data_IF_159106818939
#
_entry.id   IF_159106818939
#
_cell.length_a   1.000
_cell.length_b   1.000
_cell.length_c   1.000
_cell.angle_alpha   90.00
_cell.angle_beta   90.00
_cell.angle_gamma   90.00
#
_symmetry.space_group_name_H-M   'P 1'
#
loop_
_entity.id
_entity.type
_entity.pdbx_description
1 polymer ?
#
# COMPACT_ATOMS: atom_id res chain seq x y z
N UNK A 1 1.69 1.63 35.74
CA UNK A 1 0.72 0.83 35.44
C UNK A 1 0.86 1.03 33.83
N UNK A 2 1.55 0.11 33.76
CA UNK A 2 2.34 -0.26 32.24
C UNK A 2 1.30 -1.01 31.41
N UNK A 3 -0.06 -0.12 30.91
CA UNK A 3 -0.72 -1.08 29.92
C UNK A 3 -0.21 -1.09 28.74
N UNK A 4 -0.05 -2.71 28.43
CA UNK A 4 0.21 -3.28 27.25
C UNK A 4 -0.90 -2.38 26.14
N UNK A 5 0.56 -1.54 25.26
CA UNK A 5 -0.45 -1.47 24.25
C UNK A 5 -1.04 -2.68 23.62
N UNK A 6 -2.49 -2.15 23.09
CA UNK A 6 -3.38 -3.25 22.46
C UNK A 6 -2.12 -4.16 20.87
N UNK A 7 -2.44 -5.26 20.79
CA UNK A 7 -1.34 -5.88 19.61
C UNK A 7 -2.05 -5.38 18.54
N UNK A 8 -0.88 -4.37 17.49
CA UNK A 8 -2.17 -4.20 16.29
C UNK A 8 -1.85 -4.98 15.22
N UNK A 9 -1.48 -6.47 15.60
CA UNK A 9 -1.35 -6.98 14.86
C UNK A 9 -0.11 -7.63 13.86
N UNK A 10 0.49 -8.71 13.51
CA UNK A 10 1.59 -8.51 12.59
C UNK A 10 1.05 -9.49 12.03
N UNK A 11 2.11 -9.87 10.58
CA UNK A 11 2.58 -10.66 9.28
C UNK A 11 2.90 -11.59 10.26
N UNK A 12 2.35 -13.02 10.03
CA UNK A 12 3.10 -13.98 10.23
C UNK A 12 3.69 -15.08 8.88
N UNK A 13 4.57 -15.09 9.11
CA UNK A 13 5.46 -15.94 7.56
C UNK A 13 5.87 -17.34 8.03
N UNK A 14 4.88 -18.20 7.76
CA UNK A 14 5.34 -19.67 8.34
C UNK A 14 5.77 -20.65 7.05
N UNK A 15 7.12 -21.00 7.27
CA UNK A 15 8.22 -21.62 5.96
C UNK A 15 8.15 -23.00 6.32
N UNK A 16 7.65 -24.29 5.95
CA UNK A 16 7.43 -25.40 5.58
C UNK A 16 8.99 -25.72 5.62
N UNK A 17 10.06 -26.35 6.37
CA UNK A 17 11.26 -27.16 5.85
C UNK A 17 11.39 -28.71 5.70
N UNK A 18 12.15 -28.97 4.44
CA UNK A 18 11.81 -30.53 4.99
C UNK A 18 13.93 -30.64 4.87
N UNK A 19 14.10 -31.67 5.74
CA UNK A 19 16.02 -31.69 5.95
C UNK A 19 16.57 -30.37 6.44
N UNK A 20 15.43 -29.36 7.10
CA UNK A 20 16.35 -27.77 6.95
C UNK A 20 16.25 -26.66 6.14
N UNK A 21 15.74 -27.28 4.74
CA UNK A 21 15.61 -26.67 3.58
C UNK A 21 14.49 -26.62 3.14
N UNK A 22 13.84 -24.49 3.13
CA UNK A 22 12.18 -24.21 2.30
C UNK A 22 12.07 -24.57 1.80
N UNK A 23 10.67 -25.76 2.01
CA UNK A 23 9.97 -25.93 0.44
C UNK A 23 8.91 -24.81 0.05
N UNK A 24 8.24 -24.52 1.08
CA UNK A 24 6.67 -23.53 0.79
C UNK A 24 6.62 -22.54 1.95
N UNK A 25 5.97 -21.54 1.82
CA UNK A 25 5.68 -20.88 2.88
C UNK A 25 4.00 -20.23 3.09
N UNK A 26 3.91 -20.04 4.36
CA UNK A 26 2.49 -19.37 4.13
C UNK A 26 2.27 -18.02 4.77
N UNK A 27 1.53 -17.50 4.84
CA UNK A 27 1.10 -16.27 5.48
C UNK A 27 -0.31 -16.09 6.05
N UNK A 28 0.35 -15.44 6.95
CA UNK A 28 -1.42 -14.83 7.44
C UNK A 28 -0.95 -13.59 8.09
N UNK A 29 -1.90 -12.48 8.00
CA UNK A 29 -2.47 -11.32 8.91
C UNK A 29 -3.02 -11.70 10.68
N UNK A 30 -2.46 -11.16 11.77
CA UNK A 30 -2.61 -11.84 12.69
C UNK A 30 -4.30 -10.22 13.12
N UNK A 31 -4.62 -9.34 12.41
CA UNK A 31 -5.66 -8.27 12.26
C UNK A 31 -6.58 -8.95 12.24
N UNK A 32 -7.45 -8.35 13.75
CA UNK A 32 -8.92 -8.93 13.59
C UNK A 32 -9.62 -7.65 12.90
N UNK A 33 -11.07 -7.82 12.99
CA UNK A 33 -12.29 -7.02 12.72
C UNK A 33 -11.98 -6.12 13.67
N UNK A 34 -11.40 -5.66 14.83
CA UNK A 34 -11.47 -5.19 15.65
C UNK A 34 -11.84 -3.53 15.80
N UNK A 35 -11.81 -2.61 14.52
CA UNK A 35 -12.00 -1.38 14.39
C UNK A 35 -13.54 -1.44 13.89
N UNK A 36 -13.81 -2.71 12.60
CA UNK A 36 -15.11 -2.73 12.21
C UNK A 36 -16.28 -2.30 13.11
N UNK A 37 -15.88 -3.97 13.74
CA UNK A 37 -16.66 -4.09 15.18
C UNK A 37 -16.74 -2.76 16.29
N UNK A 38 -15.85 -2.06 16.39
CA UNK A 38 -15.75 -0.55 17.48
C UNK A 38 -16.71 0.64 16.50
N UNK A 39 -16.81 0.14 15.46
CA UNK A 39 -18.06 1.16 14.13
C UNK A 39 -19.44 0.68 14.18
N UNK A 40 -19.74 -0.56 14.58
CA UNK A 40 -20.52 -0.99 14.64
C UNK A 40 -21.58 -0.16 15.97
N UNK A 41 -23.24 0.56 15.80
CA UNK A 41 -23.84 0.50 16.80
C UNK A 41 -23.90 2.45 16.93
N UNK A 42 -22.57 2.89 15.95
CA UNK A 42 -22.33 4.53 16.16
C UNK A 42 -23.24 5.27 15.16
N UNK A 43 -23.11 6.61 15.54
CA UNK A 43 -23.78 7.49 14.70
C UNK A 43 -23.03 7.43 13.47
N UNK A 44 -23.08 7.31 12.22
CA UNK A 44 -22.63 7.91 10.80
C UNK A 44 -22.31 9.23 10.77
N UNK A 45 -21.70 9.95 11.47
CA UNK A 45 -21.15 11.23 12.02
C UNK A 45 -19.49 11.65 11.57
N UNK A 46 -19.27 13.17 11.62
CA UNK A 46 -18.18 13.13 11.30
C UNK A 46 -17.14 13.11 13.06
N UNK A 47 -17.74 12.21 13.65
CA UNK A 47 -17.17 12.22 15.25
C UNK A 47 -16.06 10.78 14.45
N UNK A 48 -16.32 9.52 13.44
CA UNK A 48 -15.90 8.76 13.15
C UNK A 48 -14.63 8.43 12.27
N UNK A 49 -14.56 9.52 11.44
CA UNK A 49 -13.17 9.62 10.87
C UNK A 49 -12.16 10.30 12.02
N UNK A 50 -12.68 10.85 12.80
CA UNK A 50 -11.67 11.73 14.21
C UNK A 50 -11.00 10.33 14.70
N UNK A 51 -11.93 9.34 15.37
CA UNK A 51 -11.74 7.84 15.91
C UNK A 51 -10.96 7.07 15.03
N UNK A 52 -11.03 6.82 14.04
CA UNK A 52 -10.25 6.37 12.75
C UNK A 52 -8.67 6.61 12.65
N UNK A 53 -8.65 7.70 12.38
CA UNK A 53 -7.26 8.44 12.38
C UNK A 53 -6.79 8.29 13.45
N UNK A 54 -6.93 8.22 14.86
CA UNK A 54 -6.23 8.16 16.39
C UNK A 54 -5.90 6.39 16.50
N UNK A 55 -6.56 5.42 15.20
CA UNK A 55 -6.38 4.41 15.47
C UNK A 55 -5.35 3.73 14.58
N UNK A 56 -5.58 4.73 13.06
CA UNK A 56 -4.17 4.11 12.23
C UNK A 56 -3.28 5.39 12.00
N UNK A 57 -2.37 5.08 12.52
CA UNK A 57 -1.10 6.43 12.72
C UNK A 57 -0.34 6.34 11.80
N UNK A 58 -0.44 5.43 10.77
CA UNK A 58 0.43 5.58 9.49
C UNK A 58 -0.72 5.98 7.94
N UNK A 59 -1.60 5.88 7.99
CA UNK A 59 -2.44 5.75 7.19
C UNK A 59 -4.18 6.43 7.51
N UNK A 60 -3.51 7.75 8.47
CA UNK A 60 -5.32 8.41 8.92
C UNK A 60 -5.66 9.16 7.89
N UNK A 61 -5.43 9.91 7.23
CA UNK A 61 -6.52 10.42 5.86
C UNK A 61 -7.33 9.07 4.73
N UNK A 62 -6.07 8.01 4.40
CA UNK A 62 -6.53 7.10 3.81
C UNK A 62 -8.28 6.38 4.08
N UNK A 63 -7.79 6.14 6.03
CA UNK A 63 -8.49 5.36 6.25
C UNK A 63 -9.73 6.20 6.65
N UNK A 64 -9.66 7.31 6.93
CA UNK A 64 -11.08 8.22 7.15
C UNK A 64 -11.71 8.76 5.97
N UNK A 65 -10.83 8.86 4.87
CA UNK A 65 -11.11 9.07 3.58
C UNK A 65 -12.17 7.77 3.21
N UNK A 66 -11.95 6.74 3.13
CA UNK A 66 -12.35 5.23 2.77
C UNK A 66 -13.56 5.09 3.28
N UNK A 67 -13.84 5.39 5.10
CA UNK A 67 -14.56 5.65 5.55
C UNK A 67 -16.23 6.74 5.08
N UNK A 68 -15.71 8.31 4.43
CA UNK A 68 -16.67 9.49 3.82
C UNK A 68 -16.88 8.53 2.67
N UNK A 69 -16.09 8.10 1.68
CA UNK A 69 -16.38 7.53 0.94
C UNK A 69 -17.78 6.51 0.82
N UNK A 70 -17.41 5.36 1.79
CA UNK A 70 -18.53 4.04 1.63
C UNK A 70 -19.62 4.98 2.38
N UNK A 71 -20.01 5.65 3.27
CA UNK A 71 -21.07 6.46 3.60
C UNK A 71 -21.66 7.55 2.58
N UNK A 72 -20.53 7.91 1.72
CA UNK A 72 -21.24 9.24 0.73
C UNK A 72 -21.57 8.19 -0.29
N UNK A 73 -21.17 7.15 -0.87
CA UNK A 73 -22.07 6.10 -1.78
C UNK A 73 -23.04 5.17 -1.23
N UNK A 74 -23.46 5.54 0.17
CA UNK A 74 -24.23 4.38 0.85
C UNK A 74 -25.92 5.59 0.86
N UNK A 75 -25.13 7.11 1.13
CA UNK A 75 -26.27 8.14 0.94
C UNK A 75 -26.48 9.16 -0.46
N UNK A 76 -26.33 8.41 -1.49
CA UNK A 76 -26.55 8.32 -3.22
C UNK A 76 -25.21 8.79 -4.14
N UNK A 77 -23.95 9.15 -3.32
CA UNK A 77 -22.70 9.11 -4.11
C UNK A 77 -22.25 10.68 -3.73
N UNK A 78 -20.94 10.75 -3.58
CA UNK A 78 -20.16 12.01 -3.08
C UNK A 78 -19.73 13.14 -4.59
N UNK A 79 -20.02 14.35 -3.98
CA UNK A 79 -19.82 14.81 -4.78
C UNK A 79 -18.36 15.00 -5.53
N UNK A 80 -18.53 15.88 -6.83
CA UNK A 80 -16.88 16.29 -7.69
C UNK A 80 -16.18 16.95 -7.03
N UNK A 81 -16.45 17.32 -5.58
CA UNK A 81 -15.54 18.78 -5.05
C UNK A 81 -15.15 17.97 -3.99
N UNK A 82 -15.87 16.14 -2.86
CA UNK A 82 -15.36 15.51 -1.87
C UNK A 82 -14.62 14.84 -2.56
N UNK A 83 -15.02 14.40 -3.80
CA UNK A 83 -13.98 12.99 -4.70
C UNK A 83 -13.04 13.91 -4.56
N UNK A 84 -12.60 15.42 -5.53
CA UNK A 84 -11.29 15.80 -5.66
C UNK A 84 -10.17 16.20 -3.93
N UNK A 85 -10.71 16.45 -3.29
CA UNK A 85 -10.27 17.03 -1.74
C UNK A 85 -10.17 15.58 -1.06
N UNK A 86 -10.26 14.78 -1.14
CA UNK A 86 -10.30 13.09 -0.94
C UNK A 86 -9.01 12.46 -1.44
N UNK A 87 -9.20 12.58 -2.90
CA UNK A 87 -8.06 12.06 -3.58
C UNK A 87 -6.90 13.10 -3.28
N UNK A 88 -6.65 14.28 -3.55
CA UNK A 88 -5.58 15.15 -3.20
C UNK A 88 -5.34 14.17 -1.51
N UNK A 89 -5.91 14.65 -0.75
CA UNK A 89 -5.48 14.13 0.86
C UNK A 89 -4.74 12.53 0.54
N UNK A 90 -5.46 11.85 -0.35
CA UNK A 90 -4.84 10.46 -0.25
C UNK A 90 -3.43 10.00 -1.02
N UNK A 91 -3.28 11.32 -1.73
CA UNK A 91 -2.00 11.43 -2.46
C UNK A 91 -0.82 11.51 -1.79
N UNK A 92 -1.13 12.68 -1.26
CA UNK A 92 -0.94 13.54 -0.32
C UNK A 92 0.13 12.70 0.32
N UNK A 93 -0.78 11.73 1.53
CA UNK A 93 -0.35 11.00 2.28
C UNK A 93 -0.07 9.60 1.86
N UNK A 94 0.26 9.50 0.53
CA UNK A 94 0.76 8.31 -0.24
C UNK A 94 2.00 8.97 -0.96
N UNK A 95 2.14 9.82 -0.82
CA UNK A 95 3.71 10.43 -1.70
C UNK A 95 4.54 10.32 -0.44
N UNK A 96 4.53 10.60 0.94
CA UNK A 96 4.90 10.92 1.93
C UNK A 96 5.47 9.34 2.33
N UNK A 97 4.33 8.38 2.28
CA UNK A 97 4.90 7.15 2.72
C UNK A 97 5.76 6.51 1.37
N UNK A 98 5.92 6.88 0.41
CA UNK A 98 6.34 6.10 -1.07
C UNK A 98 7.63 6.84 -0.33
N UNK A 99 7.48 8.49 -0.23
CA UNK A 99 8.82 8.90 0.83
C UNK A 99 9.85 8.34 1.63
N UNK A 100 9.12 7.89 2.41
CA UNK A 100 9.43 7.21 4.12
C UNK A 100 10.09 5.77 3.24
N UNK A 101 9.47 4.95 2.27
CA UNK A 101 9.65 3.45 1.94
C UNK A 101 10.86 3.67 1.21
N UNK A 102 11.22 4.26 0.29
CA UNK A 102 12.18 4.88 -0.35
C UNK A 102 13.78 5.54 -0.02
N UNK A 103 13.44 6.07 0.74
CA UNK A 103 14.50 7.09 1.42
C UNK A 103 14.81 6.51 2.83
N UNK A 104 14.59 5.58 3.55
CA UNK A 104 14.40 5.15 4.96
C UNK A 104 14.34 3.54 4.87
N UNK A 105 13.25 3.06 4.11
CA UNK A 105 12.98 1.51 5.28
C UNK A 105 13.89 0.91 3.89
N UNK A 106 13.71 1.16 2.98
CA UNK A 106 14.63 0.12 1.60
C UNK A 106 15.96 0.20 1.61
N UNK A 107 16.62 1.46 2.12
CA UNK A 107 17.89 1.40 2.37
C UNK A 107 18.50 0.57 3.39
N UNK A 108 17.77 0.82 4.62
CA UNK A 108 17.92 0.20 6.17
C UNK A 108 17.69 -1.37 5.89
N UNK A 109 17.01 -1.65 5.22
CA UNK A 109 17.02 -3.42 4.83
C UNK A 109 17.90 -3.95 4.11
N UNK A 110 18.46 -2.72 3.02
CA UNK A 110 20.07 -3.66 2.11
C UNK A 110 21.35 -2.99 3.04
N UNK A 111 21.26 -2.67 4.15
CA UNK A 111 22.21 -2.04 4.95
C UNK A 111 23.13 -1.09 4.28
N UNK A 112 22.49 0.02 3.11
CA UNK A 112 22.59 0.96 2.88
C UNK A 112 22.85 2.37 3.70
N UNK A 113 23.30 3.17 3.69
CA UNK A 113 23.62 4.46 4.42
C UNK A 113 22.36 5.26 3.86
N UNK A 114 21.41 5.59 4.85
CA UNK A 114 20.00 6.13 4.63
C UNK A 114 20.27 7.70 5.39
N UNK A 115 19.57 9.02 4.25
CA UNK A 115 19.79 10.38 5.37
C UNK A 115 18.85 9.75 6.14
N UNK A 116 18.77 9.74 7.36
CA UNK A 116 17.53 10.01 8.58
C UNK A 116 17.50 11.09 8.93
N UNK A 117 16.64 11.59 8.07
CA UNK A 117 15.73 13.20 8.39
C UNK A 117 14.07 12.38 8.83
N UNK A 118 13.93 11.71 10.06
CA UNK A 118 12.64 11.42 10.49
C UNK A 118 11.87 12.58 11.04
N UNK A 119 12.47 13.75 11.33
CA UNK A 119 11.56 15.08 11.91
C UNK A 119 11.44 15.29 10.51
N UNK A 120 11.86 15.75 9.14
CA UNK A 120 11.21 16.29 8.54
C UNK A 120 9.54 15.71 7.88
N UNK A 121 10.30 13.52 7.60
CA UNK A 121 8.48 12.81 7.17
C UNK A 121 7.79 13.55 8.54
N UNK A 122 7.83 13.34 9.64
CA UNK A 122 7.11 14.25 10.97
C UNK A 122 5.90 15.25 10.77
N UNK A 123 7.22 16.19 10.05
CA UNK A 123 6.32 17.63 9.79
C UNK A 123 5.58 17.68 8.63
N UNK A 124 6.26 16.98 7.51
CA UNK A 124 4.98 16.69 6.72
C UNK A 124 3.59 15.56 6.67
N UNK A 125 3.81 14.62 7.74
CA UNK A 125 2.74 13.99 8.29
C UNK A 125 1.73 14.93 8.94
N UNK A 126 2.11 15.57 9.80
CA UNK A 126 1.55 16.43 10.61
C UNK A 126 0.41 17.50 9.83
N UNK A 127 1.02 18.46 9.03
CA UNK A 127 0.40 18.87 8.03
C UNK A 127 -0.60 18.63 6.49
N UNK A 128 -0.19 17.06 6.31
CA UNK A 128 -1.04 16.17 5.91
C UNK A 128 -2.76 15.96 6.79
N UNK A 129 -2.22 15.36 8.17
CA UNK A 129 -3.40 15.47 8.66
C UNK A 129 -4.83 16.78 9.02
N UNK A 130 -4.28 17.73 8.50
CA UNK A 130 -5.22 19.18 8.46
C UNK A 130 -5.64 18.94 7.02
N UNK A 131 -5.54 17.67 6.12
CA UNK A 131 -5.56 18.36 4.54
C UNK A 131 -7.26 18.42 4.49
N UNK A 132 -8.16 18.03 4.72
CA UNK A 132 -9.30 18.43 4.79
C UNK A 132 -9.89 19.99 5.31
N UNK A 133 -8.80 20.71 5.28
CA UNK A 133 -9.19 22.38 5.96
C UNK A 133 -8.58 22.99 5.22
N UNK A 134 -7.54 22.40 3.88
CA UNK A 134 -7.15 23.44 2.90
C UNK A 134 -7.74 23.55 1.73
N UNK A 135 -7.49 24.51 1.17
CA UNK A 135 -8.05 25.05 -0.08
C UNK A 135 -6.84 24.76 -0.70
N UNK A 136 -7.63 24.64 -2.22
CA UNK A 136 -6.73 24.26 -3.46
C UNK A 136 -5.12 24.70 -3.45
N UNK A 137 -5.29 26.00 -3.36
CA UNK A 137 -3.79 26.27 -3.64
C UNK A 137 -2.95 26.03 -2.35
N UNK A 138 -3.45 25.84 -0.98
CA UNK A 138 -2.81 25.34 -0.14
C UNK A 138 -2.48 23.73 -0.27
N UNK A 139 -2.96 23.13 -0.75
CA UNK A 139 -3.20 21.59 -1.34
C UNK A 139 -1.61 21.12 -1.79
N UNK A 140 -1.99 22.39 -3.28
CA UNK A 140 -0.72 22.31 -4.50
C UNK A 140 0.98 22.96 -3.61
N UNK A 141 0.97 23.57 -2.80
CA UNK A 141 1.57 24.32 -2.65
C UNK A 141 2.11 23.17 -1.20
N UNK A 142 1.26 22.48 -0.39
CA UNK A 142 1.73 20.79 0.52
C UNK A 142 2.34 19.98 -0.56
N UNK A 143 1.94 20.29 -1.75
CA UNK A 143 2.08 18.75 -3.25
C UNK A 143 3.50 19.35 -3.10
N UNK A 144 4.15 20.64 -3.48
CA UNK A 144 5.30 21.08 -4.19
C UNK A 144 6.23 21.09 -2.70
N UNK A 145 6.08 20.98 -1.67
CA UNK A 145 6.64 20.70 -0.36
C UNK A 145 7.00 19.32 -0.19
N UNK A 146 6.06 18.79 -0.31
CA UNK A 146 6.66 17.32 -0.39
C UNK A 146 7.59 16.59 -1.16
N UNK A 147 7.19 17.29 -2.60
CA UNK A 147 8.01 17.20 -3.77
C UNK A 147 9.72 17.82 -3.95
N UNK A 148 9.65 18.76 -3.22
CA UNK A 148 11.19 19.53 -2.75
C UNK A 148 11.88 18.40 -1.64
N UNK A 149 11.19 18.09 -0.25
CA UNK A 149 11.54 17.29 0.41
C UNK A 149 11.68 15.75 -0.30
N UNK A 150 11.21 14.76 -1.31
CA UNK A 150 11.68 14.11 -2.19
C UNK A 150 12.77 14.29 -2.98
N UNK A 151 13.03 15.53 -3.09
CA UNK A 151 14.34 15.98 -4.49
C UNK A 151 15.66 15.73 -3.41
N UNK A 152 15.39 16.69 -2.32
CA UNK A 152 16.53 16.44 -0.97
C UNK A 152 16.58 15.23 -0.38
N UNK A 153 15.66 14.43 -0.64
CA UNK A 153 16.03 13.33 0.20
C UNK A 153 17.17 11.88 -0.43
N UNK A 154 16.02 11.83 -1.65
CA UNK A 154 16.16 10.68 -2.68
C UNK A 154 17.32 11.28 -4.12
N UNK A 155 17.40 12.40 -3.66
CA UNK A 155 18.79 13.34 -4.88
C UNK A 155 19.45 14.13 -4.35
N UNK A 156 20.56 14.07 -4.65
CA UNK A 156 21.80 15.16 -4.24
C UNK A 156 22.22 16.37 -5.29
N UNK A 157 21.54 17.38 -5.32
CA UNK A 157 21.50 18.35 -6.25
C UNK A 157 22.35 19.43 -5.43
N UNK A 158 23.80 19.57 -5.76
CA UNK A 158 24.72 20.50 -5.49
C UNK A 158 24.56 21.49 -6.92
N UNK A 159 24.22 20.92 -7.98
CA UNK A 159 24.45 21.16 -9.72
C UNK A 159 24.04 20.49 -11.06
N UNK A 160 22.51 20.13 -10.64
CA UNK A 160 21.66 19.38 -10.74
C UNK A 160 20.12 19.48 -10.59
N UNK A 161 19.42 20.03 -11.83
CA UNK A 161 18.39 20.14 -12.05
C UNK A 161 17.20 18.91 -11.37
N UNK A 162 16.07 19.41 -10.69
CA UNK A 162 15.52 18.51 -9.60
C UNK A 162 14.47 17.39 -10.45
N UNK A 163 13.80 16.37 -9.59
CA UNK A 163 12.78 15.99 -10.01
C UNK A 163 11.94 16.06 -11.10
N UNK A 164 11.62 17.51 -11.14
CA UNK A 164 10.39 18.60 -11.95
C UNK A 164 10.90 17.82 -13.56
N UNK A 165 11.80 17.93 -13.79
CA UNK A 165 12.44 17.74 -15.15
C UNK A 165 12.79 16.03 -15.77
N UNK A 166 13.14 15.69 -14.82
CA UNK A 166 13.11 14.09 -14.86
C UNK A 166 12.11 13.07 -14.39
N UNK A 167 11.21 12.40 -15.51
CA UNK A 167 10.91 11.02 -15.71
C UNK A 167 11.75 9.90 -15.76
N UNK A 168 11.52 9.05 -14.75
CA UNK A 168 11.72 7.89 -15.04
C UNK A 168 11.58 7.32 -16.26
N UNK A 169 12.37 7.70 -17.26
CA UNK A 169 12.25 6.98 -18.11
C UNK A 169 12.15 5.41 -18.65
N UNK A 170 12.15 4.66 -19.68
CA UNK A 170 12.17 3.25 -19.57
C UNK A 170 13.73 2.33 -19.68
N UNK A 171 14.36 3.41 -19.20
CA UNK A 171 15.57 3.20 -18.45
C UNK A 171 16.32 3.56 -17.36
N UNK A 172 15.79 2.79 -16.28
CA UNK A 172 16.16 2.43 -15.16
C UNK A 172 17.92 2.40 -14.53
N UNK A 173 18.19 1.62 -15.86
CA UNK A 173 19.78 1.06 -15.91
C UNK A 173 20.63 2.25 -15.91
N UNK A 174 20.11 2.95 -17.16
CA UNK A 174 20.62 4.48 -17.26
C UNK A 174 20.70 5.38 -16.50
N UNK A 175 19.51 5.59 -15.60
CA UNK A 175 19.28 6.56 -14.23
C UNK A 175 20.61 6.16 -13.67
N UNK A 176 20.58 5.11 -13.10
CA UNK A 176 21.44 4.25 -11.96
C UNK A 176 22.61 4.41 -11.89
N UNK A 177 23.27 4.66 -13.28
CA UNK A 177 24.97 5.06 -13.83
C UNK A 177 24.75 6.30 -13.95
N UNK A 178 24.05 6.87 -14.23
CA UNK A 178 24.00 8.54 -14.73
C UNK A 178 24.25 9.48 -13.30
N UNK A 179 24.03 9.06 -11.82
CA UNK A 179 23.31 9.89 -10.92
C UNK A 179 24.18 9.70 -9.23
N UNK A 180 24.35 10.78 -9.00
CA UNK A 180 24.88 10.47 -7.57
C UNK A 180 23.81 10.58 -6.23
N UNK A 181 22.85 9.84 -6.73
CA UNK A 181 21.96 9.69 -5.89
C UNK A 181 21.46 8.65 -4.23
N UNK A 182 20.82 9.02 -3.12
CA UNK A 182 20.59 7.88 -2.20
C UNK A 182 19.88 6.37 -2.69
N UNK A 183 19.05 6.82 -3.94
CA UNK A 183 18.60 5.38 -4.40
C UNK A 183 19.21 5.09 -5.55
N UNK A 184 20.59 5.95 -5.86
CA UNK A 184 21.74 4.98 -7.12
C UNK A 184 22.34 3.57 -6.57
N UNK A 185 22.84 3.63 -4.87
CA UNK A 185 23.05 2.03 -4.04
C UNK A 185 21.70 1.33 -4.36
N UNK A 186 20.51 1.36 -4.22
CA UNK A 186 20.12 0.35 -3.82
C UNK A 186 19.41 0.35 -5.10
N UNK A 187 19.02 0.58 -6.12
CA UNK A 187 18.50 0.42 -7.18
C UNK A 187 19.52 -0.40 -7.91
N UNK A 188 21.07 -0.31 -7.93
CA UNK A 188 22.58 -0.62 -8.69
C UNK A 188 22.18 -2.28 -7.59
N UNK A 189 21.74 -2.21 -6.13
CA UNK A 189 21.88 -3.37 -5.55
C UNK A 189 20.48 -4.18 -6.14
N UNK A 190 19.33 -3.80 -6.67
CA UNK A 190 18.03 -4.62 -7.08
C UNK A 190 18.54 -5.00 -8.45
N UNK A 191 19.08 -4.42 -9.19
CA UNK A 191 19.35 -5.10 -10.51
C UNK A 191 20.64 -5.97 -10.70
N UNK A 192 21.50 -6.24 -9.71
CA UNK A 192 22.23 -7.84 -9.25
C UNK A 192 21.76 -8.54 -8.78
N UNK A 193 20.09 -8.24 -8.45
CA UNK A 193 19.54 -9.31 -8.06
C UNK A 193 18.84 -10.03 -9.21
N UNK A 194 18.21 -11.45 -9.27
CA UNK A 194 17.19 -12.22 -9.77
C UNK A 194 15.80 -11.41 -10.64
N UNK A 195 15.46 -11.02 -11.69
CA UNK A 195 14.42 -10.47 -11.99
C UNK A 195 13.28 -10.61 -11.84
N UNK A 196 13.23 -12.29 -11.17
CA UNK A 196 12.07 -13.32 -10.68
C UNK A 196 12.31 -13.56 -9.25
N UNK A 197 12.90 -12.93 -8.77
CA UNK A 197 12.90 -12.39 -7.29
C UNK A 197 11.50 -11.83 -6.58
N UNK A 198 10.40 -12.43 -5.87
CA UNK A 198 9.54 -12.00 -5.36
C UNK A 198 8.39 -12.14 -6.34
N UNK A 199 8.41 -12.62 -7.36
CA UNK A 199 7.73 -12.57 -8.77
C UNK A 199 6.49 -13.47 -7.88
N UNK A 200 5.10 -12.69 -8.16
CA UNK A 200 3.83 -13.19 -8.21
C UNK A 200 3.59 -13.47 -9.39
N UNK A 201 2.12 -14.00 -9.67
CA UNK A 201 1.25 -13.69 -10.91
C UNK A 201 -0.13 -13.49 -10.58
N UNK A 202 -0.27 -13.10 -9.47
CA UNK A 202 -1.30 -12.64 -8.76
C UNK A 202 -1.74 -11.53 -9.72
N UNK A 203 -3.21 -11.45 -10.03
CA UNK A 203 -3.06 -10.39 -10.81
C UNK A 203 -3.86 -9.03 -9.58
N UNK A 204 -3.83 -7.51 -10.11
CA UNK A 204 -4.20 -6.52 -9.64
C UNK A 204 -5.85 -6.26 -9.10
N UNK A 205 -5.72 -5.64 -8.09
CA UNK A 205 -7.45 -6.01 -7.86
C UNK A 205 -7.40 -4.68 -8.92
N UNK A 206 -8.82 -4.45 -9.84
CA UNK A 206 -9.36 -3.90 -10.89
C UNK A 206 -10.90 -3.83 -9.86
N UNK A 207 -11.06 -1.91 -9.14
CA UNK A 207 -11.98 -2.19 -8.63
C UNK A 207 -12.63 -1.27 -9.45
N UNK A 208 -12.25 -0.66 -10.89
CA UNK A 208 -13.49 -0.66 -11.88
C UNK A 208 -13.87 -1.78 -12.96
N UNK A 209 -13.66 -3.05 -12.48
CA UNK A 209 -14.41 -3.99 -12.88
C UNK A 209 -15.32 -4.25 -12.24
N UNK A 210 -16.64 -4.25 -13.33
CA UNK A 210 -17.81 -4.89 -12.52
C UNK A 210 -18.02 -6.19 -12.13
N UNK A 211 -17.17 -7.13 -12.36
CA UNK A 211 -17.37 -8.39 -12.14
C UNK A 211 -16.83 -8.77 -10.26
N UNK A 212 -15.71 -7.69 -10.36
CA UNK A 212 -14.65 -7.45 -8.78
C UNK A 212 -16.26 -6.86 -8.06
N UNK A 213 -16.13 -5.91 -8.88
CA UNK A 213 -17.50 -5.42 -7.64
C UNK A 213 -18.97 -6.26 -7.28
N UNK A 214 -19.18 -7.13 -8.36
CA UNK A 214 -20.14 -7.90 -8.03
C UNK A 214 -19.65 -8.65 -6.67
N UNK A 215 -18.59 -9.32 -7.02
CA UNK A 215 -17.77 -10.44 -5.93
C UNK A 215 -17.71 -9.74 -4.54
N UNK A 216 -17.26 -8.93 -4.60
CA UNK A 216 -16.92 -7.68 -2.98
C UNK A 216 -18.28 -7.84 -2.70
N UNK A 217 -19.28 -7.25 -3.53
CA UNK A 217 -20.59 -6.83 -2.93
C UNK A 217 -21.53 -8.42 -2.59
N UNK A 218 -21.11 -9.28 -3.01
CA UNK A 218 -21.72 -10.69 -2.51
C UNK A 218 -20.89 -11.21 -1.02
N UNK A 219 -19.68 -10.93 -0.99
CA UNK A 219 -18.56 -11.86 -0.23
C UNK A 219 -18.08 -10.81 0.92
N UNK A 220 -17.88 -9.40 0.80
CA UNK A 220 -17.21 -8.52 1.81
C UNK A 220 -17.69 -8.82 3.62
N UNK A 221 -19.11 -9.74 3.92
CA UNK A 221 -20.00 -9.62 4.85
C UNK A 221 -19.19 -11.26 5.52
N UNK A 222 -18.69 -11.70 4.87
CA UNK A 222 -18.52 -13.31 4.92
C UNK A 222 -17.61 -13.46 6.09
N UNK A 223 -17.70 -14.61 7.12
CA UNK A 223 -16.74 -14.31 7.96
C UNK A 223 -15.57 -14.59 7.71
N UNK A 224 -14.64 -13.95 8.26
CA UNK A 224 -13.01 -14.42 7.68
C UNK A 224 -12.45 -13.28 6.50
N UNK A 225 -13.44 -13.12 5.71
CA UNK A 225 -12.82 -12.23 4.42
C UNK A 225 -12.09 -11.24 4.91
N UNK A 226 -12.21 -10.46 5.57
CA UNK A 226 -11.68 -8.97 5.88
C UNK A 226 -10.70 -9.34 6.25
N UNK A 227 -10.00 -10.59 6.98
CA UNK A 227 -8.57 -10.98 7.01
C UNK A 227 -7.74 -11.85 6.28
N UNK A 228 -8.74 -12.36 5.29
CA UNK A 228 -8.26 -13.05 4.57
C UNK A 228 -9.01 -13.21 3.03
N UNK A 229 -8.93 -12.05 2.30
CA UNK A 229 -10.14 -11.80 1.17
C UNK A 229 -9.57 -12.61 -0.31
N UNK A 230 -10.63 -13.10 -0.58
CA UNK A 230 -10.29 -14.05 -1.75
C UNK A 230 -11.53 -13.56 -2.51
N UNK A 231 -11.72 -13.55 -4.32
CA UNK A 231 -12.36 -13.37 -4.91
C UNK A 231 -13.14 -14.74 -5.47
N UNK A 232 -14.30 -14.56 -5.70
CA UNK A 232 -14.52 -16.09 -6.84
C UNK A 232 -13.41 -16.42 -8.08
N UNK A 233 -13.05 -14.82 -8.48
CA UNK A 233 -12.00 -14.89 -9.57
C UNK A 233 -10.67 -15.07 -9.18
N UNK A 234 -10.46 -15.32 -7.83
CA UNK A 234 -9.26 -16.03 -6.89
C UNK A 234 -8.50 -15.13 -6.61
N UNK A 235 -7.53 -15.26 -5.95
CA UNK A 235 -6.10 -14.13 -5.32
C UNK A 235 -6.20 -12.54 -6.22
N UNK A 236 -6.04 -12.10 -5.32
CA UNK A 236 -5.82 -10.13 -6.09
C UNK A 236 -4.70 -9.80 -5.13
N UNK A 237 -3.89 -8.97 -5.67
CA UNK A 237 -3.05 -8.00 -5.33
C UNK A 237 -3.19 -6.76 -5.23
N UNK A 238 -2.64 -5.81 -4.33
CA UNK A 238 -2.69 -4.70 -4.50
C UNK A 238 -1.44 -3.80 -3.82
N UNK A 239 -0.75 -2.80 -4.87
CA UNK A 239 0.21 -2.08 -4.60
C UNK A 239 0.37 -0.68 -5.53
N UNK A 240 1.41 -0.15 -5.34
CA UNK A 240 1.54 0.75 -6.89
C UNK A 240 1.43 0.18 -8.32
N UNK A 241 2.32 -1.19 -7.68
CA UNK A 241 2.35 -1.69 -9.14
C UNK A 241 1.22 -2.23 -9.78
N UNK A 242 0.41 -2.51 -8.86
CA UNK A 242 -0.97 -3.26 -9.34
C UNK A 242 -1.44 -1.80 -9.64
N UNK A 243 -1.24 -0.55 -9.45
CA UNK A 243 -1.59 0.71 -10.44
C UNK A 243 -1.33 1.03 -12.02
N UNK A 244 0.33 0.84 -11.86
CA UNK A 244 0.90 0.97 -12.83
C UNK A 244 1.63 0.27 -13.87
N UNK A 245 1.41 -1.00 -13.48
CA UNK A 245 1.93 -1.92 -14.48
C UNK A 245 1.49 -1.87 -16.00
N UNK A 246 0.71 -1.32 -16.20
CA UNK A 246 0.63 -0.79 -17.90
C UNK A 246 1.56 0.60 -18.19
N UNK A 247 2.43 0.92 -17.37
CA UNK A 247 2.80 2.24 -18.02
C UNK A 247 3.85 1.60 -18.89
N UNK A 248 4.38 2.07 -19.70
CA UNK A 248 5.84 1.88 -20.84
C UNK A 248 6.93 1.36 -19.94
N UNK A 249 7.26 1.81 -18.90
CA UNK A 249 8.34 1.85 -18.04
C UNK A 249 8.22 0.25 -17.54
N UNK A 250 7.00 -0.20 -17.42
CA UNK A 250 6.94 -1.08 -16.20
C UNK A 250 6.74 -2.65 -17.43
N UNK A 251 5.91 -2.33 -18.27
CA UNK A 251 5.07 -3.30 -19.10
C UNK A 251 6.16 -4.19 -19.28
N UNK A 252 7.35 -3.98 -20.30
CA UNK A 252 8.13 -5.03 -20.83
C UNK A 252 8.09 -6.52 -19.61
N UNK A 253 9.00 -5.44 -18.40
CA UNK A 253 9.68 -6.09 -17.49
C UNK A 253 8.67 -7.09 -16.39
N UNK A 254 7.08 -6.39 -16.75
CA UNK A 254 5.99 -6.94 -16.07
C UNK A 254 5.39 -8.71 -17.30
N UNK A 255 5.55 -8.16 -18.15
CA UNK A 255 5.19 -9.10 -19.18
C UNK A 255 6.26 -10.39 -19.38
N UNK A 256 7.44 -10.11 -19.34
CA UNK A 256 8.20 -10.82 -19.20
C UNK A 256 8.61 -11.41 -18.16
N UNK A 257 8.72 -11.08 -16.57
CA UNK A 257 9.51 -11.53 -15.42
C UNK A 257 8.26 -11.14 -14.22
N UNK A 258 7.14 -11.07 -14.94
CA UNK A 258 6.07 -10.56 -13.45
C UNK A 258 5.85 -9.91 -12.83
N UNK A 259 5.58 -9.86 -11.46
CA UNK A 259 5.55 -8.57 -10.48
C UNK A 259 6.79 -9.19 -9.61
N UNK A 260 8.06 -9.02 -9.78
CA UNK A 260 9.08 -8.57 -9.14
C UNK A 260 9.74 -7.79 -8.06
N UNK A 261 10.38 -8.20 -7.24
CA UNK A 261 10.98 -7.19 -6.30
C UNK A 261 11.13 -5.81 -6.72
N UNK A 262 12.00 -6.19 -7.86
CA UNK A 262 12.51 -5.02 -8.24
C UNK A 262 11.16 -3.98 -8.87
N UNK A 263 10.81 -4.70 -9.73
CA UNK A 263 9.13 -3.89 -10.20
C UNK A 263 8.39 -3.46 -8.83
N UNK A 264 8.27 -3.68 -7.69
CA UNK A 264 7.19 -3.36 -6.98
C UNK A 264 7.85 -1.84 -6.23
N UNK A 265 9.55 -1.46 -6.42
CA UNK A 265 9.83 -0.30 -6.03
C UNK A 265 10.21 0.08 -6.92
N UNK A 266 10.43 -0.23 -8.42
CA UNK A 266 9.99 1.28 -9.19
C UNK A 266 8.59 1.47 -9.75
N UNK A 267 7.64 0.88 -9.42
CA UNK A 267 6.56 1.57 -9.42
C UNK A 267 6.26 2.47 -8.62
N UNK A 268 6.79 2.43 -7.08
CA UNK A 268 6.46 3.44 -6.45
C UNK A 268 7.47 4.80 -6.71
N UNK A 269 8.43 4.36 -6.88
CA UNK A 269 9.59 5.16 -7.94
C UNK A 269 8.26 5.94 -8.97
N UNK A 270 8.69 6.00 -9.82
CA UNK A 270 7.42 6.28 -11.09
C UNK A 270 5.90 6.96 -10.37
N UNK A 271 5.37 6.25 -9.70
CA UNK A 271 4.50 7.01 -9.51
C UNK A 271 4.73 8.07 -8.23
N UNK A 272 5.45 8.30 -7.02
CA UNK A 272 6.11 9.45 -7.13
C UNK A 272 5.97 10.72 -7.35
N UNK A 273 7.37 10.24 -8.64
CA UNK A 273 7.86 11.24 -9.86
C UNK A 273 6.51 11.82 -10.29
N UNK A 274 5.43 10.67 -11.04
CA UNK A 274 4.72 11.19 -11.26
C UNK A 274 3.56 12.64 -10.40
N UNK A 275 3.30 11.80 -9.33
CA UNK A 275 2.74 12.86 -8.16
C UNK A 275 3.18 14.11 -8.04
N UNK A 276 4.39 14.32 -8.02
CA UNK A 276 5.18 15.15 -7.54
C UNK A 276 5.18 16.21 -8.55
N UNK A 277 4.95 16.04 -9.93
CA UNK A 277 4.34 16.66 -11.18
C UNK A 277 3.29 17.56 -10.72
N UNK A 278 1.57 16.69 -10.50
CA UNK A 278 0.58 17.05 -10.27
C UNK A 278 -0.39 16.27 -9.67
N UNK A 279 -1.16 16.68 -8.94
CA UNK A 279 -2.32 15.88 -8.70
C UNK A 279 -3.30 14.74 -9.96
N UNK A 280 -3.63 13.61 -9.70
CA UNK A 280 -3.73 12.27 -10.40
C UNK A 280 -5.44 12.73 -10.31
N UNK A 281 -6.40 12.49 -11.56
CA UNK A 281 -7.24 11.90 -11.67
C UNK A 281 -8.08 11.41 -10.40
N UNK A 282 -9.33 12.61 -9.79
CA UNK A 282 -9.69 12.06 -8.25
C UNK A 282 -10.01 10.52 -8.44
N UNK A 283 -11.14 9.80 -9.71
CA UNK A 283 -11.90 9.04 -9.40
C UNK A 283 -10.65 7.40 -9.56
N UNK A 284 -9.61 7.62 -9.88
CA UNK A 284 -8.34 6.91 -9.83
C UNK A 284 -7.69 6.71 -8.70
N UNK A 285 -8.19 7.58 -7.40
CA UNK A 285 -7.74 7.70 -6.00
C UNK A 285 -8.49 7.37 -4.87
N UNK A 286 -9.71 7.80 -5.63
CA UNK A 286 -11.24 7.18 -4.45
C UNK A 286 -12.67 7.15 -5.42
N UNK A 287 -12.83 6.02 -4.97
CA UNK A 287 -13.95 5.28 -6.30
C UNK A 287 -14.69 4.85 -4.99
N UNK A 288 -15.86 4.03 -5.61
CA UNK A 288 -16.92 3.12 -4.91
C UNK A 288 -18.08 2.92 -5.24
N UNK A 289 -19.48 2.27 -4.92
CA UNK A 289 -20.49 1.85 -5.61
C UNK A 289 -21.43 1.60 -3.98
N UNK A 290 -22.70 1.49 -4.62
CA UNK A 290 -23.49 0.95 -3.72
C UNK A 290 -24.46 -0.10 -3.94
N UNK A 291 -24.07 -1.38 -3.32
CA UNK A 291 -24.53 -2.50 -3.91
C UNK A 291 -26.45 -2.65 -3.72
N UNK A 292 -26.76 -2.08 -2.72
CA UNK A 292 -28.42 -1.71 -2.40
C UNK A 292 -28.26 -0.17 -1.62
N UNK A 293 -30.03 0.12 -1.38
CA UNK A 293 -29.80 1.19 -0.35
C UNK A 293 -29.64 1.47 0.87
N UNK A 294 -28.66 1.77 1.26
CA UNK A 294 -28.46 2.08 2.60
C UNK A 294 -26.80 1.74 3.39
N UNK A 295 -26.48 0.49 1.76
CA UNK A 295 -25.06 0.42 1.65
C UNK A 295 -24.40 0.71 0.68
N UNK A 296 -22.97 1.25 1.34
CA UNK A 296 -21.49 1.96 0.28
C UNK A 296 -20.61 0.82 0.86
N UNK A 297 -19.66 1.51 -0.44
CA UNK A 297 -18.57 0.73 -0.44
C UNK A 297 -17.75 1.46 -1.00
N UNK A 298 -16.35 1.74 -0.66
CA UNK A 298 -15.18 2.73 -0.48
C UNK A 298 -14.01 2.05 -1.15
N UNK A 299 -13.50 2.89 -1.79
CA UNK A 299 -12.24 2.22 -2.78
C UNK A 299 -11.16 3.19 -2.42
N UNK A 300 -10.30 3.35 -1.79
CA UNK A 300 -8.98 4.35 -1.71
C UNK A 300 -7.33 3.42 -2.13
N UNK A 301 -7.16 4.25 -2.78
CA UNK A 301 -5.55 3.97 -3.49
C UNK A 301 -4.28 4.21 -2.51
N UNK A 302 -3.97 3.50 -1.59
CA UNK A 302 -3.03 4.38 -0.30
C UNK A 302 -2.04 3.56 -1.26
N UNK A 303 -0.49 3.95 -0.31
CA UNK A 303 0.65 4.11 -0.43
C UNK A 303 0.94 2.31 -0.79
N UNK A 304 0.04 1.91 0.22
CA UNK A 304 0.42 0.09 0.18
C UNK A 304 -0.67 -0.85 -0.72
N UNK A 305 -1.93 -0.26 -1.73
CA UNK A 305 -2.33 -0.56 -2.24
C UNK A 305 -3.93 0.07 -1.94
N UNK A 306 -5.00 -0.73 -2.73
CA UNK A 306 -6.35 -0.80 -1.98
C UNK A 306 -6.71 -1.02 -0.48
N UNK A 307 -7.56 -0.01 -0.04
CA UNK A 307 -8.34 -0.25 0.95
C UNK A 307 -9.74 -0.19 1.08
N UNK A 308 -10.34 -1.03 1.08
CA UNK A 308 -12.05 -0.59 1.34
C UNK A 308 -12.71 -0.96 2.59
N UNK A 309 -13.63 -0.01 2.27
CA UNK A 309 -14.54 0.46 3.81
C UNK A 309 -15.99 0.00 2.93
N UNK A 310 -16.93 -0.77 4.04
CA UNK A 310 -18.06 -1.23 3.60
C UNK A 310 -18.55 -0.73 4.88
N UNK A 311 -19.56 0.11 4.05
CA UNK A 311 -21.02 0.62 5.72
C UNK A 311 -22.31 -0.24 5.66
N UNK A 312 -23.17 -0.37 6.35
CA UNK A 312 -24.41 -0.27 6.23
C UNK A 312 -25.03 0.45 6.84
N UNK A 313 -25.93 1.52 6.55
CA UNK A 313 -26.47 2.90 7.19
C UNK A 313 -27.96 2.68 7.23
N UNK A 314 -28.47 2.50 8.54
CA UNK A 314 -30.05 2.83 8.93
C UNK A 314 -30.21 3.35 9.87
N UNK A 315 -31.80 4.82 9.80
CA UNK A 315 -30.99 6.02 10.80
C UNK A 315 -30.47 6.50 11.26
N UNK A 316 -29.20 6.84 10.42
CA UNK A 316 -28.36 7.49 10.87
C UNK A 316 -27.25 6.58 11.33
N UNK A 317 -27.35 5.41 11.84
CA UNK A 317 -26.27 4.58 12.22
C UNK A 317 -25.83 3.81 11.55
N UNK A 318 -24.63 3.46 11.86
CA UNK A 318 -23.43 1.74 11.37
C UNK A 318 -23.76 0.39 11.63
N UNK A 319 -24.81 -0.11 11.37
CA UNK A 319 -25.24 -1.34 11.61
C UNK A 319 -24.34 -2.51 11.15
N UNK A 320 -23.67 -2.24 10.52
CA UNK A 320 -22.49 -3.19 9.90
C UNK A 320 -21.47 -2.41 9.56
N UNK A 321 -20.24 -2.53 9.42
CA UNK A 321 -19.03 -1.96 9.17
C UNK A 321 -17.79 -3.44 8.90
N UNK A 322 -17.35 -3.15 7.32
CA UNK A 322 -16.38 -3.63 7.33
C UNK A 322 -15.27 -3.03 6.73
N UNK A 323 -13.93 -3.80 6.94
CA UNK A 323 -12.79 -2.94 6.85
C UNK A 323 -11.53 -3.80 5.69
N UNK A 324 -11.25 -3.62 4.61
CA UNK A 324 -10.55 -4.68 4.14
C UNK A 324 -8.99 -3.67 3.80
N UNK A 325 -8.00 -4.03 4.64
CA UNK A 325 -6.42 -3.45 4.75
C UNK A 325 -6.02 -3.83 3.23
N UNK A 326 -4.71 -3.02 2.60
CA UNK A 326 -4.31 -3.55 1.48
C UNK A 326 -3.32 -4.75 1.57
N UNK A 327 -2.80 -4.58 3.06
CA UNK A 327 -1.93 -5.87 2.99
C UNK A 327 -2.59 -7.02 3.48
N UNK A 328 -4.16 -7.49 3.55
CA UNK A 328 -4.97 -8.32 3.68
C UNK A 328 -5.01 -9.11 2.66
N UNK A 329 -4.85 -8.04 1.79
CA UNK A 329 -5.13 -8.85 -0.20
C UNK A 329 -3.70 -9.70 -0.10
N UNK A 330 -2.70 -8.99 -0.08
CA UNK A 330 -1.47 -9.24 -0.45
C UNK A 330 -0.85 -10.63 0.20
N UNK A 331 -1.23 -10.77 1.82
CA UNK A 331 -1.05 -11.86 2.42
C UNK A 331 -2.07 -13.02 2.91
N UNK A 332 -2.87 -12.72 1.94
CA UNK A 332 -4.16 -13.73 2.43
C UNK A 332 -3.72 -14.97 1.47
N UNK A 333 -3.88 -16.37 2.29
CA UNK A 333 -3.80 -17.36 1.57
C UNK A 333 -3.92 -17.15 -0.34
N UNK A 334 -2.78 -17.94 -1.03
CA UNK A 334 -2.62 -17.75 -1.95
C UNK A 334 -1.95 -16.84 -3.07
N UNK A 335 -2.12 -15.52 -2.05
CA UNK A 335 -1.79 -13.91 -1.89
C UNK A 335 -0.59 -13.78 -2.98
N UNK A 336 -0.35 -12.88 -3.14
CA UNK A 336 1.07 -12.58 -3.89
C UNK A 336 2.02 -12.81 -2.82
N UNK A 337 1.90 -12.13 -2.00
CA UNK A 337 3.05 -12.12 -0.44
C UNK A 337 3.70 -14.10 -0.46
N UNK A 338 2.69 -15.39 -0.82
CA UNK A 338 2.85 -16.38 -0.71
C UNK A 338 3.55 -16.79 -1.32
N UNK A 339 3.11 -16.65 -2.63
CA UNK A 339 3.30 -17.01 -4.06
C UNK A 339 4.72 -16.77 -4.18
N UNK A 340 5.23 -14.99 -3.88
CA UNK A 340 6.89 -15.04 -4.01
C UNK A 340 7.91 -15.64 -2.65
N UNK A 341 7.17 -15.47 -1.78
CA UNK A 341 7.70 -16.36 -0.65
C UNK A 341 8.46 -17.60 -0.97
N UNK A 342 7.13 -18.32 -1.70
CA UNK A 342 7.51 -20.02 -1.82
C UNK A 342 8.59 -20.54 -3.34
N UNK A 343 8.93 -19.42 -4.02
CA UNK A 343 9.39 -18.77 -5.53
C UNK A 343 10.95 -18.20 -5.44
N UNK A 344 11.40 -18.26 -3.77
CA UNK A 344 12.82 -17.53 -3.63
C UNK A 344 13.86 -18.95 -3.92
N UNK A 345 13.44 -19.54 -4.25
CA UNK A 345 14.52 -20.72 -5.27
C UNK A 345 15.94 -20.84 -4.91
N UNK A 346 16.04 -20.83 -3.17
CA UNK A 346 17.46 -21.17 -2.73
C UNK A 346 16.89 -22.02 -1.56
N UNK A 347 18.10 -22.96 -1.36
CA UNK A 347 18.21 -24.12 -0.36
C UNK A 347 18.61 -24.01 0.77
N UNK A 348 19.35 -22.63 1.00
CA UNK A 348 20.09 -22.26 2.23
C UNK A 348 19.37 -21.79 3.58
N UNK A 349 18.80 -21.66 4.32
CA UNK A 349 18.10 -21.06 5.28
C UNK A 349 18.80 -19.57 5.27
N UNK A 350 19.64 -19.29 5.46
CA UNK A 350 20.23 -17.81 6.13
C UNK A 350 20.38 -17.25 4.87
N UNK A 351 20.32 -17.72 3.65
CA UNK A 351 20.42 -16.78 2.55
C UNK A 351 18.35 -16.91 1.72
N UNK A 352 18.00 -17.98 2.50
CA UNK A 352 16.57 -17.54 1.74
C UNK A 352 15.51 -16.67 3.08
N UNK A 353 16.07 -16.52 3.70
CA UNK A 353 15.70 -15.64 5.13
C UNK A 353 15.67 -13.79 4.58
N UNK A 354 17.30 -13.74 4.17
CA UNK A 354 17.76 -12.60 3.85
C UNK A 354 16.68 -12.17 2.61
N UNK A 355 16.64 -13.27 1.47
CA UNK A 355 15.56 -12.56 0.51
C UNK A 355 13.79 -12.88 0.91
N UNK A 356 14.08 -13.64 2.02
CA UNK A 356 12.31 -13.37 2.15
C UNK A 356 12.02 -12.08 3.22
N UNK A 357 12.74 -11.53 3.43
CA UNK A 357 12.82 -10.32 3.92
C UNK A 357 12.60 -8.97 3.13
N UNK A 358 13.34 -9.05 2.39
CA UNK A 358 13.64 -8.09 0.74
C UNK A 358 12.28 -8.27 0.22
N UNK A 359 11.50 -9.26 0.11
CA UNK A 359 10.56 -10.14 -0.69
C UNK A 359 9.34 -9.33 0.51
N UNK A 360 9.13 -9.82 1.51
CA UNK A 360 8.16 -9.28 2.30
C UNK A 360 8.04 -7.36 2.78
N UNK A 361 8.59 -6.90 2.95
CA UNK A 361 9.17 -5.34 2.64
C UNK A 361 8.66 -5.16 1.26
N UNK A 362 8.76 -5.33 0.21
CA UNK A 362 8.53 -5.45 -1.13
C UNK A 362 6.81 -4.76 -1.18
N UNK A 363 6.08 -5.45 0.18
CA UNK A 363 4.26 -4.86 -0.06
C UNK A 363 4.21 -4.06 0.95
N UNK A 364 5.46 -3.37 1.83
CA UNK A 364 5.18 -2.32 2.50
C UNK A 364 3.95 -2.58 3.58
N UNK A 365 4.07 -3.65 4.25
CA UNK A 365 3.00 -3.77 5.13
C UNK A 365 2.88 -2.83 6.44
N UNK A 366 2.06 -2.09 7.06
CA UNK A 366 1.89 -1.72 8.04
C UNK A 366 2.00 -2.69 9.63
N UNK A 367 2.07 -3.05 9.47
CA UNK A 367 2.56 -4.31 10.73
C UNK A 367 3.58 -5.05 10.62
N UNK A 368 4.34 -4.79 11.86
CA UNK A 368 5.39 -6.04 11.66
C UNK A 368 5.44 -7.35 11.41
N UNK A 369 6.67 -7.87 10.94
CA UNK A 369 6.13 -9.70 10.54
C UNK A 369 7.13 -10.00 12.04
N UNK A 370 6.71 -11.66 11.73
CA UNK A 370 7.73 -12.75 12.15
C UNK A 370 7.94 -13.90 10.92
N UNK A 371 8.77 -14.70 10.81
CA UNK A 371 9.12 -15.62 10.23
C UNK A 371 9.47 -16.76 11.34
N UNK A 372 8.52 -17.70 10.86
CA UNK A 372 8.85 -19.08 11.86
C UNK A 372 8.80 -20.38 10.98
N UNK A 373 9.37 -21.33 11.73
CA UNK A 373 9.77 -22.45 10.96
C UNK A 373 8.55 -23.85 11.73
N UNK A 374 7.94 -24.45 10.52
CA UNK A 374 7.27 -25.54 10.58
C UNK A 374 8.06 -26.97 10.11
N UNK A 375 8.44 -28.15 10.58
CA UNK A 375 8.67 -29.41 10.00
C UNK A 375 7.47 -30.00 9.06
N UNK A 376 8.35 -29.97 7.82
CA UNK A 376 6.92 -30.87 6.85
C UNK A 376 7.32 -32.08 7.48
N UNK A 377 6.32 -32.93 7.85
CA UNK A 377 6.16 -34.03 8.71
C UNK A 377 6.13 -34.91 6.96
N UNK A 378 7.15 -35.97 6.81
CA UNK A 378 7.24 -36.79 6.38
C UNK A 378 6.51 -37.49 5.72
#
# INVERSE_FOLDING_TARGET
MTGALPDFGAIIVTVDTKDGVPVSARTRSTRGPMVSKLLEGRQADESIPTLISMLYTLCPVAQSTAWRAARAYAEGGPTSEDLAKWAAGVQLEAMIEHLRCLAFELPRSLDIESRSDAKLIGRLRTRVTGVSRLSQKELEALRKDVADCANELLYQTEDIPTLGDWRPTDQVETWVDSRSTVLRPVFSYLLTLPRELGRSSVPALSTASAAVRKDLAAHLTREGFCTAPSLTLGSAQTSALGRRYESPALMPEYLANGAGTFLYFYARLLELGSWMQSFEEPEKLVSGFSPEPGVGIGFVETARGTLIHRLRIENGKMIESTIVAPTEWNFAPGGAAEQALSRLGVTNWDSWRTRAELVVRQFDACVPFRIETESANA
#
